data_IF_520637942323
#
_entry.id   IF_520637942323
#
_cell.length_a   1.000
_cell.length_b   1.000
_cell.length_c   1.000
_cell.angle_alpha   90.00
_cell.angle_beta   90.00
_cell.angle_gamma   90.00
#
_symmetry.space_group_name_H-M   'P 1'
#
loop_
_entity.id
_entity.type
_entity.pdbx_description
1 polymer ?
#
# COMPACT_ATOMS: atom_id res chain seq x y z
N UNK A 1 2.34 -67.41 7.36
CA UNK A 1 1.53 -66.49 8.49
C UNK A 1 1.97 -64.77 8.68
N UNK A 2 1.28 -63.94 9.06
CA UNK A 2 1.31 -62.18 9.42
C UNK A 2 2.39 -61.13 8.50
N UNK A 3 1.82 -60.73 7.18
CA UNK A 3 1.74 -59.79 7.48
C UNK A 3 2.61 -58.55 8.12
N UNK A 4 3.29 -57.67 7.16
CA UNK A 4 3.61 -56.44 7.80
C UNK A 4 3.83 -55.32 6.42
N UNK A 5 3.21 -54.55 6.38
CA UNK A 5 2.79 -53.62 5.70
C UNK A 5 3.21 -52.23 5.83
N UNK A 6 4.21 -51.42 5.42
CA UNK A 6 5.19 -49.89 5.31
C UNK A 6 4.49 -49.42 3.93
N UNK A 7 3.83 -48.56 4.51
CA UNK A 7 3.48 -47.20 4.02
C UNK A 7 4.66 -45.99 3.93
N UNK A 8 5.36 -45.87 2.95
CA UNK A 8 6.17 -44.51 2.68
C UNK A 8 5.08 -43.76 1.96
N UNK A 9 4.92 -42.65 2.61
CA UNK A 9 4.45 -41.45 1.90
C UNK A 9 5.81 -40.46 1.26
N UNK A 10 5.70 -40.47 0.20
CA UNK A 10 6.36 -39.47 -0.79
C UNK A 10 5.72 -38.05 -0.64
N UNK A 11 6.07 -36.86 -0.45
CA UNK A 11 5.70 -36.04 -0.62
C UNK A 11 6.02 -35.40 -2.16
N UNK A 12 5.09 -35.31 -3.13
CA UNK A 12 5.48 -34.84 -4.30
C UNK A 12 5.77 -33.06 -3.62
N UNK A 13 6.95 -32.88 -4.39
CA UNK A 13 7.37 -31.68 -4.44
C UNK A 13 6.90 -30.81 -5.89
N UNK A 14 6.53 -29.42 -5.60
CA UNK A 14 6.90 -27.79 -6.33
C UNK A 14 7.71 -27.84 -7.58
N UNK A 15 7.48 -28.10 -8.94
CA UNK A 15 8.26 -27.84 -10.01
C UNK A 15 8.39 -26.32 -10.14
N UNK A 16 9.49 -25.73 -9.77
CA UNK A 16 9.59 -24.18 -10.49
C UNK A 16 10.20 -24.33 -11.14
N UNK A 17 9.40 -23.86 -12.93
CA UNK A 17 10.48 -23.44 -13.95
C UNK A 17 11.29 -22.27 -14.16
N UNK A 18 12.04 -22.35 -13.99
CA UNK A 18 13.32 -21.08 -14.82
C UNK A 18 13.15 -21.14 -16.14
N UNK A 19 13.19 -19.75 -16.95
CA UNK A 19 13.57 -19.76 -18.11
C UNK A 19 14.49 -18.81 -18.24
N UNK A 20 15.29 -18.93 -18.54
CA UNK A 20 17.06 -18.28 -19.28
C UNK A 20 16.25 -17.61 -20.26
N UNK A 21 16.80 -16.31 -20.65
CA UNK A 21 16.55 -15.58 -21.75
C UNK A 21 17.69 -14.07 -21.82
N UNK A 22 18.99 -14.27 -22.37
CA UNK A 22 19.52 -13.13 -22.60
C UNK A 22 19.17 -11.65 -22.58
N UNK A 23 19.31 -10.41 -22.66
CA UNK A 23 18.57 -9.00 -23.06
C UNK A 23 19.28 -8.17 -22.31
N UNK A 24 20.59 -7.69 -22.80
CA UNK A 24 21.33 -6.51 -22.12
C UNK A 24 19.74 -5.30 -22.30
N UNK A 25 19.64 -4.59 -20.91
CA UNK A 25 18.77 -3.25 -21.04
C UNK A 25 18.65 -2.59 -19.26
N UNK A 26 19.58 -1.17 -19.60
CA UNK A 26 19.51 -0.75 -18.22
C UNK A 26 18.25 -0.19 -17.85
N UNK A 27 18.24 -0.55 -16.24
CA UNK A 27 16.98 -1.03 -15.74
C UNK A 27 16.95 0.10 -14.03
N UNK A 28 16.23 0.92 -14.43
CA UNK A 28 16.07 1.73 -13.34
C UNK A 28 16.03 1.34 -12.25
N UNK A 29 16.87 1.87 -11.30
CA UNK A 29 16.77 1.10 -9.62
C UNK A 29 15.23 1.50 -8.75
N UNK A 30 14.73 0.68 -8.94
CA UNK A 30 13.48 0.65 -8.33
C UNK A 30 14.26 0.34 -6.89
N UNK A 31 14.17 1.24 -5.58
CA UNK A 31 13.91 0.94 -4.42
C UNK A 31 13.18 0.17 -3.60
N UNK A 32 13.47 -1.32 -4.04
CA UNK A 32 12.84 -2.17 -2.87
C UNK A 32 13.30 -2.02 -1.13
N UNK A 33 12.28 -2.01 -0.55
CA UNK A 33 12.91 -1.59 0.94
C UNK A 33 12.78 -2.95 1.07
N UNK A 34 14.13 -3.41 1.86
CA UNK A 34 13.81 -5.18 2.12
C UNK A 34 13.54 -5.07 3.44
N UNK A 35 12.91 -6.43 3.29
CA UNK A 35 11.98 -7.12 4.28
C UNK A 35 12.64 -7.78 5.60
N UNK A 36 11.96 -7.39 6.88
CA UNK A 36 12.58 -7.24 8.04
C UNK A 36 11.86 -8.71 8.72
N UNK A 37 12.79 -9.50 9.22
CA UNK A 37 12.01 -11.23 9.61
C UNK A 37 11.31 -10.31 11.33
N UNK A 38 10.04 -11.54 11.07
CA UNK A 38 8.81 -11.06 11.97
C UNK A 38 9.62 -12.12 13.42
N UNK A 39 9.83 -11.43 14.23
CA UNK A 39 10.41 -12.10 15.49
C UNK A 39 9.01 -12.33 16.33
N UNK A 40 8.62 -13.51 16.80
CA UNK A 40 7.91 -13.73 17.79
C UNK A 40 8.15 -13.30 19.26
N UNK A 41 9.05 -12.02 19.38
CA UNK A 41 9.18 -11.49 20.77
C UNK A 41 8.08 -10.71 20.90
N UNK A 42 7.91 -10.31 22.73
CA UNK A 42 6.83 -9.96 23.08
C UNK A 42 7.17 -8.20 22.54
N UNK A 43 5.63 -7.41 22.88
CA UNK A 43 5.63 -6.27 22.22
C UNK A 43 6.45 -5.44 22.97
N UNK A 44 7.90 -4.42 22.85
CA UNK A 44 8.47 -3.61 23.43
C UNK A 44 7.75 -2.58 24.57
N UNK A 45 8.70 -2.54 25.61
CA UNK A 45 8.46 -1.03 26.28
C UNK A 45 8.16 -0.12 25.49
N UNK A 46 6.85 0.74 25.77
CA UNK A 46 7.42 1.89 25.54
C UNK A 46 7.67 2.81 26.03
N UNK A 47 8.45 4.11 26.07
CA UNK A 47 8.94 5.36 27.32
C UNK A 47 9.34 6.78 26.18
N UNK A 48 8.91 7.59 27.00
CA UNK A 48 8.72 8.75 26.30
C UNK A 48 9.85 9.57 25.61
N UNK A 49 11.43 8.60 26.30
CA UNK A 49 13.00 8.98 25.95
C UNK A 49 13.83 8.38 26.64
N UNK A 50 14.97 8.68 26.15
CA UNK A 50 15.91 9.81 25.61
C UNK A 50 14.99 9.90 23.94
N UNK A 51 14.94 11.08 23.57
CA UNK A 51 14.66 11.60 21.99
C UNK A 51 15.71 13.11 21.70
N UNK A 52 15.89 12.67 20.66
CA UNK A 52 16.92 14.51 20.39
C UNK A 52 16.10 15.11 19.98
N UNK A 53 16.60 16.61 19.70
CA UNK A 53 15.74 17.92 19.46
C UNK A 53 15.36 17.90 17.76
N UNK A 54 14.26 18.31 17.64
CA UNK A 54 13.65 18.51 16.44
C UNK A 54 14.08 20.22 16.41
N UNK A 55 15.14 20.52 15.51
CA UNK A 55 15.81 21.92 15.76
C UNK A 55 15.35 22.69 14.63
N UNK A 56 14.88 22.43 13.96
CA UNK A 56 13.85 23.31 12.65
C UNK A 56 12.98 22.28 11.93
N UNK A 57 12.26 22.62 11.37
CA UNK A 57 10.56 22.22 10.37
C UNK A 57 9.86 21.98 11.18
N UNK A 58 9.37 22.46 12.66
CA UNK A 58 8.59 21.50 13.97
C UNK A 58 7.36 21.89 13.66
N UNK A 59 6.85 22.35 12.32
CA UNK A 59 4.99 22.62 11.65
C UNK A 59 5.31 20.73 11.10
N UNK A 60 4.10 20.67 11.24
CA UNK A 60 3.15 19.36 10.48
C UNK A 60 3.74 19.35 9.04
N UNK A 61 4.15 18.50 8.54
CA UNK A 61 4.92 18.63 6.59
C UNK A 61 5.79 19.03 6.19
N UNK A 62 6.28 19.82 7.28
CA UNK A 62 7.83 20.84 7.03
C UNK A 62 8.85 19.90 7.14
N UNK A 63 9.92 19.39 6.38
CA UNK A 63 10.81 18.78 6.78
C UNK A 63 11.70 18.73 8.18
N UNK A 64 11.73 18.41 8.90
CA UNK A 64 12.80 18.40 10.14
C UNK A 64 13.92 18.39 9.95
N UNK A 65 14.76 18.85 10.78
CA UNK A 65 15.97 18.48 10.91
C UNK A 65 16.42 18.57 12.49
N UNK A 66 17.24 17.47 12.60
CA UNK A 66 16.79 16.44 14.25
C UNK A 66 18.69 16.56 14.47
N UNK A 67 19.27 16.92 15.83
CA UNK A 67 19.80 17.13 16.46
C UNK A 67 20.14 15.39 16.28
N UNK A 68 21.98 15.52 16.69
CA UNK A 68 22.62 14.21 17.36
C UNK A 68 22.07 13.74 18.09
N UNK A 69 22.37 12.56 18.64
CA UNK A 69 21.63 12.16 19.59
C UNK A 69 22.46 12.08 21.27
N UNK A 70 21.83 12.89 22.36
CA UNK A 70 23.23 13.12 23.19
C UNK A 70 22.99 12.14 24.08
N UNK A 71 24.32 11.33 24.99
CA UNK A 71 24.22 10.35 25.50
C UNK A 71 23.95 8.66 25.24
N UNK A 72 23.50 8.04 25.87
CA UNK A 72 22.86 6.54 25.34
C UNK A 72 21.41 6.71 24.91
N UNK A 73 21.05 6.07 24.00
CA UNK A 73 19.52 5.99 23.71
C UNK A 73 19.10 4.88 24.89
N UNK A 74 17.89 5.04 24.60
CA UNK A 74 16.95 3.89 25.50
C UNK A 74 17.22 2.22 25.01
N UNK A 75 17.22 1.75 25.82
CA UNK A 75 16.79 0.01 25.02
C UNK A 75 15.46 -0.25 24.92
N UNK A 76 14.85 0.67 25.57
CA UNK A 76 13.30 0.49 25.37
C UNK A 76 13.46 1.35 23.70
N UNK A 77 11.98 0.86 22.85
CA UNK A 77 11.09 1.81 22.10
C UNK A 77 10.84 3.05 22.69
N UNK A 78 11.68 4.32 22.25
CA UNK A 78 11.56 5.79 23.10
C UNK A 78 10.40 6.51 21.61
N UNK A 79 9.25 7.16 22.35
CA UNK A 79 8.59 7.42 21.40
C UNK A 79 7.47 8.94 22.18
N UNK A 80 7.39 9.51 21.15
CA UNK A 80 6.54 11.02 21.40
C UNK A 80 5.60 11.11 20.17
N UNK A 81 4.95 11.53 20.66
CA UNK A 81 3.50 12.21 19.66
C UNK A 81 4.17 13.93 19.81
N UNK A 82 4.83 14.32 19.22
CA UNK A 82 4.97 15.58 19.02
C UNK A 82 4.03 16.95 18.42
N UNK A 83 2.94 16.47 17.70
CA UNK A 83 2.04 17.09 17.16
C UNK A 83 0.72 15.60 17.07
N UNK A 84 -0.25 16.01 17.63
CA UNK A 84 -1.22 15.50 18.11
C UNK A 84 -2.25 15.57 16.82
N UNK A 85 -2.13 14.18 16.11
CA UNK A 85 -3.44 14.12 15.08
C UNK A 85 -4.90 14.38 15.23
N UNK A 86 -5.83 14.36 14.48
CA UNK A 86 -7.62 14.65 14.85
C UNK A 86 -7.99 13.41 13.90
N UNK A 87 -7.34 12.84 12.90
CA UNK A 87 -7.58 11.97 12.43
C UNK A 87 -8.17 10.31 12.66
N UNK A 88 -8.30 8.98 11.47
CA UNK A 88 -8.34 7.98 11.93
C UNK A 88 -7.56 7.75 13.16
N UNK A 89 -7.57 7.12 13.17
CA UNK A 89 -6.24 6.11 14.31
C UNK A 89 -5.81 5.03 13.62
N UNK A 90 -4.50 4.63 13.15
CA UNK A 90 -4.07 3.91 12.98
C UNK A 90 -3.73 2.44 13.59
N UNK A 91 -4.31 1.55 13.03
CA UNK A 91 -4.55 0.29 13.12
C UNK A 91 -2.99 -0.75 13.18
N UNK A 92 -2.83 -1.77 13.50
CA UNK A 92 -1.85 -2.86 13.36
C UNK A 92 -2.64 -3.28 11.93
N UNK A 93 -1.19 -3.70 10.58
CA UNK A 93 -2.00 -3.96 9.56
C UNK A 93 -2.51 -2.82 8.47
N UNK A 94 -2.65 -1.66 9.12
CA UNK A 94 -3.08 -0.47 8.28
C UNK A 94 -1.76 -0.25 7.62
N UNK A 95 -2.65 0.24 6.23
CA UNK A 95 -1.45 1.14 5.30
C UNK A 95 -1.42 2.45 6.15
N UNK A 96 -0.29 3.06 5.99
CA UNK A 96 -0.26 4.26 6.50
C UNK A 96 0.54 5.40 5.04
N UNK A 97 0.16 6.12 5.01
CA UNK A 97 0.51 7.56 3.83
C UNK A 97 1.00 8.84 5.05
N UNK A 98 2.96 8.86 4.87
CA UNK A 98 3.59 9.29 5.80
C UNK A 98 4.66 10.00 5.29
N UNK A 99 5.21 11.46 5.47
CA UNK A 99 6.78 11.61 5.14
C UNK A 99 7.12 11.44 6.66
N UNK A 100 8.53 11.31 5.86
CA UNK A 100 9.47 10.73 7.19
C UNK A 100 10.73 11.05 6.91
N UNK A 101 11.93 11.06 8.03
CA UNK A 101 13.03 11.37 8.20
C UNK A 101 13.59 10.73 8.91
N UNK A 102 14.36 9.65 8.74
CA UNK A 102 15.79 8.85 9.48
C UNK A 102 16.74 9.17 9.47
N UNK A 103 17.51 8.82 10.50
CA UNK A 103 18.72 9.37 11.11
C UNK A 103 19.11 8.41 11.99
N UNK A 104 21.00 8.35 11.87
CA UNK A 104 21.45 7.69 13.25
C UNK A 104 22.05 8.26 14.21
N UNK A 105 21.03 7.90 15.42
CA UNK A 105 21.49 8.82 16.60
C UNK A 105 22.82 9.47 17.05
N UNK A 106 23.62 8.47 17.03
CA UNK A 106 24.92 8.54 17.16
C UNK A 106 26.02 9.53 16.28
N UNK A 107 25.58 9.56 15.70
CA UNK A 107 25.83 10.94 14.04
C UNK A 107 25.21 11.88 13.72
N UNK A 108 23.48 11.70 13.81
CA UNK A 108 22.81 12.39 12.83
C UNK A 108 23.04 12.60 11.79
N UNK A 109 23.94 11.36 11.00
CA UNK A 109 23.32 10.65 9.65
C UNK A 109 22.58 10.82 9.55
N UNK A 110 21.19 11.62 8.66
CA UNK A 110 20.46 11.21 7.64
C UNK A 110 20.75 10.13 6.40
N UNK A 111 20.22 9.19 6.55
CA UNK A 111 20.30 7.99 5.68
C UNK A 111 18.92 8.01 5.14
N UNK A 112 17.62 8.28 5.10
CA UNK A 112 17.15 8.46 4.36
C UNK A 112 15.51 9.25 4.70
N UNK A 113 14.64 10.08 4.05
CA UNK A 113 13.63 10.58 3.98
C UNK A 113 12.39 10.84 2.80
N UNK A 114 11.73 10.87 2.92
CA UNK A 114 10.66 10.79 1.69
C UNK A 114 10.47 12.47 1.47
N UNK A 115 10.58 13.92 2.03
CA UNK A 115 10.81 15.30 1.71
C UNK A 115 11.58 15.80 1.10
N UNK A 116 12.40 15.15 0.23
CA UNK A 116 13.60 15.61 -0.73
C UNK A 116 12.92 14.46 -1.57
N UNK A 117 12.39 13.68 -1.74
CA UNK A 117 11.87 12.85 -3.08
C UNK A 117 10.37 13.49 -3.05
N UNK A 118 9.77 14.21 -2.81
CA UNK A 118 8.25 14.92 -2.79
C UNK A 118 7.19 13.87 -3.04
N UNK A 119 7.43 12.89 -2.65
CA UNK A 119 6.72 11.31 -2.35
C UNK A 119 6.75 10.67 -1.26
N UNK A 120 5.42 11.02 -0.36
CA UNK A 120 4.83 10.41 0.73
C UNK A 120 5.18 8.79 0.62
N UNK A 121 6.22 8.33 1.86
CA UNK A 121 5.98 6.49 1.56
C UNK A 121 4.66 6.51 2.05
N UNK A 122 4.10 5.08 1.14
CA UNK A 122 2.85 4.66 1.55
C UNK A 122 3.28 2.97 1.71
N UNK A 123 2.81 2.58 2.97
CA UNK A 123 3.36 0.93 3.30
C UNK A 123 2.67 0.56 4.71
N UNK A 124 2.41 -0.98 4.73
CA UNK A 124 1.64 -1.61 5.49
C UNK A 124 2.33 -1.63 7.12
N UNK A 125 1.38 -1.51 8.05
CA UNK A 125 2.24 -1.90 9.31
C UNK A 125 2.48 -3.20 9.10
N UNK A 126 2.61 -4.11 8.11
CA UNK A 126 2.94 -5.34 9.44
C UNK A 126 4.46 -5.85 8.92
N UNK A 127 4.58 -7.32 9.26
CA UNK A 127 6.00 -7.28 9.55
C UNK A 127 7.08 -7.34 8.79
N UNK A 128 6.15 -8.18 7.50
CA UNK A 128 6.53 -8.10 6.10
C UNK A 128 6.88 -6.77 5.27
N UNK A 129 6.13 -5.58 5.84
CA UNK A 129 6.18 -4.24 5.25
C UNK A 129 6.94 -2.91 5.44
N UNK A 130 7.44 -3.37 6.89
CA UNK A 130 8.54 -2.22 7.72
C UNK A 130 8.98 -3.09 8.87
N UNK A 131 10.32 -2.30 9.65
CA UNK A 131 10.29 -2.92 10.81
C UNK A 131 9.54 -2.49 11.50
N UNK A 132 9.66 -3.79 13.04
CA UNK A 132 8.97 -3.41 13.95
C UNK A 132 8.47 -2.02 14.57
N UNK A 133 9.68 -1.40 14.81
CA UNK A 133 9.39 -0.35 15.88
C UNK A 133 8.54 0.85 14.62
N UNK A 134 8.74 0.70 13.80
CA UNK A 134 7.48 1.83 13.15
C UNK A 134 6.30 0.99 13.53
N UNK A 135 5.84 -0.15 13.28
CA UNK A 135 4.73 -1.00 13.69
C UNK A 135 3.89 -0.08 14.88
N UNK A 136 4.82 -0.58 16.18
CA UNK A 136 4.60 -0.87 17.27
C UNK A 136 4.82 0.87 17.71
N UNK A 137 5.65 1.74 17.12
CA UNK A 137 5.74 3.62 17.40
C UNK A 137 4.33 3.87 16.96
N UNK A 138 3.72 3.83 15.79
CA UNK A 138 2.18 4.03 14.88
C UNK A 138 1.66 3.53 14.81
N UNK A 139 1.55 2.40 15.69
CA UNK A 139 0.00 2.12 15.90
C UNK A 139 -0.82 2.67 17.60
N UNK A 140 -1.89 3.27 17.34
CA UNK A 140 -2.50 3.90 17.80
C UNK A 140 -2.67 5.69 18.11
N UNK A 141 -1.70 5.80 16.95
CA UNK A 141 -1.52 7.34 16.33
C UNK A 141 -2.67 7.46 15.66
N UNK A 142 -2.77 9.37 15.60
CA UNK A 142 -3.85 9.60 14.40
C UNK A 142 -3.47 10.09 13.10
N UNK A 143 -4.22 9.91 11.94
CA UNK A 143 -3.73 10.77 10.82
C UNK A 143 -3.71 12.30 11.37
N UNK A 144 -2.82 12.61 10.59
CA UNK A 144 -2.00 14.07 11.10
C UNK A 144 -1.20 14.46 12.56
N UNK A 145 -1.05 13.43 12.94
CA UNK A 145 -0.04 13.08 13.95
C UNK A 145 1.39 13.42 13.31
N UNK A 146 2.15 14.00 14.03
CA UNK A 146 3.97 14.26 14.25
C UNK A 146 4.60 13.27 15.21
N UNK A 147 4.98 12.08 14.88
CA UNK A 147 5.76 11.37 15.30
C UNK A 147 7.15 11.24 15.51
N UNK A 148 7.77 11.46 16.87
CA UNK A 148 9.53 11.37 16.69
C UNK A 148 9.71 9.90 17.49
N UNK A 149 10.68 9.19 17.40
CA UNK A 149 10.33 7.90 17.92
C UNK A 149 12.15 7.58 17.98
N UNK A 150 12.80 6.85 18.62
CA UNK A 150 14.43 6.35 18.95
C UNK A 150 13.68 4.71 18.81
N UNK A 151 14.54 4.06 18.07
CA UNK A 151 14.24 2.80 17.77
C UNK A 151 15.54 1.78 17.66
N UNK A 152 15.67 1.00 18.78
CA UNK A 152 16.59 0.32 19.50
C UNK A 152 16.82 -0.59 18.75
N UNK A 153 18.39 -1.19 17.71
CA UNK A 153 18.02 -2.19 16.83
C UNK A 153 17.52 -3.52 16.97
N UNK A 154 17.50 -3.91 17.93
CA UNK A 154 16.24 -5.05 18.47
C UNK A 154 14.72 -4.59 17.55
N UNK A 155 14.68 -3.74 17.41
CA UNK A 155 13.24 -3.07 17.10
C UNK A 155 13.42 -2.54 15.06
N UNK A 156 14.50 -2.11 14.79
CA UNK A 156 14.82 -1.86 13.35
C UNK A 156 15.38 -3.01 12.37
N UNK A 157 17.18 -2.78 12.52
CA UNK A 157 17.47 -3.90 11.08
C UNK A 157 18.32 -5.05 11.87
N UNK A 158 18.15 -5.13 13.47
CA UNK A 158 19.01 -6.20 14.46
C UNK A 158 20.28 -6.19 13.73
N UNK A 159 21.08 -7.39 14.22
CA UNK A 159 22.18 -7.64 14.32
C UNK A 159 23.14 -7.08 12.84
N UNK A 160 22.02 -7.23 12.45
CA UNK A 160 22.64 -7.18 10.19
C UNK A 160 22.61 -6.05 9.87
N UNK A 161 21.89 -4.39 10.52
CA UNK A 161 21.89 -3.83 9.88
C UNK A 161 21.64 -3.61 8.52
N UNK A 162 22.04 -2.06 7.87
CA UNK A 162 21.62 -2.10 6.71
C UNK A 162 23.03 -1.51 5.86
N UNK A 163 23.29 -2.21 5.22
CA UNK A 163 25.17 -1.49 4.56
C UNK A 163 24.68 -0.64 3.57
N UNK A 164 23.47 -1.04 2.70
CA UNK A 164 22.97 -0.05 1.32
C UNK A 164 22.70 1.35 2.27
N UNK A 165 21.92 1.44 3.69
CA UNK A 165 21.92 2.65 4.06
C UNK A 165 23.08 2.81 4.86
N UNK A 166 23.96 2.74 5.05
CA UNK A 166 25.07 2.74 5.99
C UNK A 166 24.65 2.50 7.56
N UNK A 167 23.88 1.93 7.61
CA UNK A 167 23.55 1.60 9.31
C UNK A 167 23.85 0.23 9.68
N UNK A 168 24.86 0.57 10.85
CA UNK A 168 25.45 -0.64 11.58
C UNK A 168 24.31 -1.31 12.53
N UNK A 169 24.66 -2.70 12.71
CA UNK A 169 23.63 -3.56 13.86
C UNK A 169 23.43 -3.33 14.92
N UNK A 170 24.20 -2.26 15.41
CA UNK A 170 24.55 -1.63 16.94
C UNK A 170 23.43 -0.37 16.72
N UNK A 171 22.91 0.73 15.25
CA UNK A 171 22.91 1.24 15.34
C UNK A 171 21.49 1.42 16.24
N UNK A 172 20.85 2.65 16.66
CA UNK A 172 19.62 3.51 17.29
C UNK A 172 19.42 4.19 16.26
N UNK A 173 17.99 4.07 15.74
CA UNK A 173 17.86 4.99 14.71
C UNK A 173 16.72 5.98 15.63
N UNK A 174 16.61 6.91 14.48
CA UNK A 174 16.21 7.97 15.08
C UNK A 174 14.78 8.29 14.01
N UNK A 175 13.78 8.41 13.96
CA UNK A 175 12.44 8.81 12.99
C UNK A 175 11.56 10.15 13.50
N UNK A 176 11.05 10.80 12.86
CA UNK A 176 10.39 12.17 12.65
C UNK A 176 9.28 11.33 11.52
N UNK A 177 8.06 11.09 11.97
CA UNK A 177 6.98 10.60 10.92
C UNK A 177 5.94 11.29 11.39
N UNK A 178 5.25 11.76 9.74
CA UNK A 178 4.32 12.92 9.76
C UNK A 178 3.21 12.02 8.77
N UNK A 179 2.10 11.38 9.49
CA UNK A 179 1.15 10.23 9.29
C UNK A 179 0.40 11.08 8.87
N UNK A 180 0.60 11.48 7.53
CA UNK A 180 -0.67 12.47 6.06
C UNK A 180 -2.19 11.21 6.80
N UNK A 181 -2.23 9.94 6.03
CA UNK A 181 -3.28 9.09 5.56
C UNK A 181 -3.30 7.74 6.55
N UNK A 182 -4.11 7.26 7.18
CA UNK A 182 -4.28 6.02 6.98
C UNK A 182 -5.27 5.16 6.15
N UNK A 183 -5.37 3.74 5.76
CA UNK A 183 -5.91 3.09 5.10
C UNK A 183 -6.09 1.64 5.36
N UNK A 184 -7.31 0.47 5.35
CA UNK A 184 -7.69 -0.50 5.51
C UNK A 184 -8.92 -1.23 4.53
N UNK A 185 -8.81 -1.77 4.70
CA UNK A 185 -10.39 -2.89 4.24
C UNK A 185 -11.52 -2.23 3.98
N UNK A 186 -11.84 -0.88 4.83
CA UNK A 186 -12.77 -0.09 4.69
C UNK A 186 -12.73 0.98 4.42
N UNK A 187 -11.32 1.81 3.76
CA UNK A 187 -11.36 2.80 3.30
C UNK A 187 -12.32 2.79 1.80
N UNK A 188 -12.07 4.37 1.43
CA UNK A 188 -12.70 4.00 0.10
C UNK A 188 -12.57 5.98 -0.06
N UNK A 189 -12.89 5.88 -1.54
CA UNK A 189 -12.95 7.67 -2.19
C UNK A 189 -13.09 8.25 -1.13
N UNK A 190 -12.80 9.58 -1.60
CA UNK A 190 -13.52 10.70 -0.43
C UNK A 190 -13.28 11.56 -1.45
N UNK A 191 -14.62 12.64 -1.96
CA UNK A 191 -14.27 13.47 -3.25
C UNK A 191 -16.05 13.91 -3.28
N UNK A 192 -16.34 14.55 -4.25
CA UNK A 192 -17.28 15.01 -5.11
C UNK A 192 -17.97 14.26 -5.76
N UNK A 193 -19.04 13.89 -5.76
CA UNK A 193 -20.44 12.90 -5.96
C UNK A 193 -20.38 13.51 -7.72
N UNK A 194 -20.01 12.87 -8.98
CA UNK A 194 -20.73 13.18 -10.33
C UNK A 194 -21.82 12.60 -10.30
N UNK A 195 -22.31 13.22 -11.31
CA UNK A 195 -23.87 12.53 -11.98
C UNK A 195 -23.39 11.44 -12.92
N UNK A 196 -24.32 10.82 -13.09
CA UNK A 196 -24.96 9.16 -13.69
C UNK A 196 -25.75 9.49 -14.59
N UNK A 197 -25.96 10.29 -15.70
CA UNK A 197 -26.68 10.33 -16.16
C UNK A 197 -26.89 9.43 -17.47
N UNK A 198 -25.84 9.01 -18.35
CA UNK A 198 -25.95 8.15 -18.98
C UNK A 198 -27.07 6.72 -18.89
N UNK A 199 -27.46 6.40 -19.22
CA UNK A 199 -28.28 5.00 -18.85
C UNK A 199 -27.60 3.82 -19.39
N UNK A 200 -26.89 4.51 -20.63
CA UNK A 200 -26.71 3.14 -21.18
C UNK A 200 -25.23 2.52 -20.67
N UNK A 201 -24.85 3.33 -19.42
CA UNK A 201 -23.43 2.88 -18.56
C UNK A 201 -23.88 2.10 -16.93
N UNK A 202 -23.37 1.39 -16.40
CA UNK A 202 -23.62 1.04 -15.19
C UNK A 202 -23.84 1.82 -14.06
N UNK A 203 -24.66 2.03 -12.96
CA UNK A 203 -24.67 2.72 -12.14
C UNK A 203 -23.80 1.89 -10.91
N UNK A 204 -23.23 3.30 -10.17
CA UNK A 204 -22.23 2.89 -9.70
C UNK A 204 -22.69 3.53 -8.17
N UNK A 205 -22.69 2.64 -7.00
CA UNK A 205 -22.85 3.12 -5.81
C UNK A 205 -22.04 3.86 -5.05
N UNK A 206 -22.57 5.19 -4.68
CA UNK A 206 -21.40 5.99 -3.80
C UNK A 206 -21.27 6.15 -2.23
N UNK A 207 -22.30 5.37 -1.51
CA UNK A 207 -21.71 4.71 -0.12
C UNK A 207 -21.45 3.58 -0.03
N UNK A 208 -20.66 3.22 0.86
CA UNK A 208 -20.09 2.43 0.71
C UNK A 208 -19.72 1.69 2.22
N UNK A 209 -19.55 2.75 3.64
CA UNK A 209 -19.66 1.87 4.71
C UNK A 209 -19.23 0.94 5.09
N UNK A 210 -17.92 1.11 4.53
CA UNK A 210 -16.21 0.16 4.48
C UNK A 210 -16.70 -1.13 3.51
N UNK A 211 -17.67 -1.33 2.57
CA UNK A 211 -18.49 -2.10 1.84
C UNK A 211 -18.41 -2.12 0.63
N UNK A 212 -18.40 -2.95 -0.22
CA UNK A 212 -18.23 -3.08 -1.78
C UNK A 212 -19.41 -2.00 -2.68
N UNK A 213 -19.02 -1.43 -3.43
CA UNK A 213 -19.85 -0.18 -4.07
C UNK A 213 -21.29 -1.04 -4.29
N UNK A 214 -22.16 -0.56 -5.10
CA UNK A 214 -23.59 -1.52 -5.71
C UNK A 214 -22.83 -1.10 -7.44
N UNK A 215 -23.32 -2.37 -7.97
CA UNK A 215 -23.21 -2.19 -9.47
C UNK A 215 -24.14 -2.62 -10.48
N UNK A 216 -24.77 -1.44 -10.92
CA UNK A 216 -26.21 -2.02 -11.56
C UNK A 216 -25.92 -2.14 -12.99
N UNK A 217 -25.96 -3.02 -13.67
CA UNK A 217 -25.39 -3.42 -15.22
C UNK A 217 -26.67 -2.80 -15.78
N UNK A 218 -26.96 -2.03 -16.68
CA UNK A 218 -28.29 -1.64 -17.76
C UNK A 218 -27.93 -3.10 -18.54
N UNK A 219 -29.58 -3.17 -19.30
CA UNK A 219 -29.96 -3.93 -20.27
C UNK A 219 -29.75 -3.99 -21.26
N UNK A 220 -28.98 -2.98 -22.06
CA UNK A 220 -28.19 -3.11 -23.26
C UNK A 220 -26.66 -3.24 -23.87
N UNK A 221 -26.46 -3.32 -24.90
CA UNK A 221 -25.41 -3.85 -25.81
C UNK A 221 -23.99 -2.93 -25.36
N UNK A 222 -22.87 -3.80 -24.45
CA UNK A 222 -21.86 -2.67 -23.83
C UNK A 222 -21.06 -1.68 -25.03
N UNK A 223 -20.17 -0.84 -24.14
CA UNK A 223 -19.67 -0.08 -24.84
C UNK A 223 -18.20 -1.18 -25.80
N UNK A 224 -18.20 -0.47 -26.67
CA UNK A 224 -17.23 -1.16 -27.70
C UNK A 224 -15.79 -0.37 -27.64
N UNK A 225 -15.53 0.64 -26.51
CA UNK A 225 -14.50 1.38 -26.65
C UNK A 225 -14.77 1.36 -25.30
N UNK A 226 -13.60 1.80 -24.45
CA UNK A 226 -12.72 1.88 -22.65
C UNK A 226 -13.87 2.81 -22.50
N UNK A 227 -14.46 3.06 -21.30
CA UNK A 227 -14.87 3.86 -19.97
C UNK A 227 -14.16 4.02 -19.40
N UNK A 228 -14.30 5.39 -18.82
CA UNK A 228 -13.71 5.82 -17.15
C UNK A 228 -13.90 6.86 -16.86
N UNK A 229 -15.13 6.79 -16.48
CA UNK A 229 -16.06 7.76 -15.31
C UNK A 229 -15.74 8.34 -14.25
N UNK A 230 -15.69 9.61 -13.53
CA UNK A 230 -15.64 9.42 -12.15
C UNK A 230 -17.22 9.30 -11.53
N UNK A 231 -17.32 8.56 -10.52
CA UNK A 231 -18.72 8.25 -9.42
C UNK A 231 -18.53 9.48 -8.81
N UNK A 232 -16.94 9.34 -8.02
CA UNK A 232 -16.67 10.56 -7.08
C UNK A 232 -15.02 10.82 -7.30
N UNK A 233 -15.13 12.43 -7.63
CA UNK A 233 -13.92 12.89 -7.91
C UNK A 233 -13.13 13.45 -6.74
N UNK A 234 -11.49 12.83 -6.34
CA UNK A 234 -10.80 13.67 -5.73
C UNK A 234 -10.09 14.69 -5.88
N UNK A 235 -9.74 14.70 -4.94
CA UNK A 235 -8.58 16.51 -4.69
C UNK A 235 -7.19 16.17 -5.01
N UNK A 236 -6.53 14.64 -4.77
CA UNK A 236 -5.67 14.18 -4.72
C UNK A 236 -4.71 14.48 -6.09
N UNK A 237 -3.39 14.00 -6.14
CA UNK A 237 -2.66 14.04 -7.06
C UNK A 237 -3.14 13.43 -8.60
N UNK A 238 -2.59 13.51 -9.71
CA UNK A 238 -2.98 12.85 -10.72
C UNK A 238 -2.22 12.03 -10.53
N UNK A 239 -2.91 10.58 -11.25
CA UNK A 239 -2.20 9.27 -11.44
C UNK A 239 -1.43 9.51 -12.89
N UNK A 240 -0.45 9.17 -13.07
CA UNK A 240 0.91 9.00 -14.40
C UNK A 240 0.78 7.08 -14.58
N UNK A 241 1.20 6.91 -15.84
CA UNK A 241 1.26 5.73 -16.43
C UNK A 241 2.15 4.78 -15.60
N UNK A 242 3.36 5.34 -14.82
CA UNK A 242 4.02 4.36 -14.43
C UNK A 242 3.85 4.35 -13.03
N UNK A 243 2.67 5.07 -12.06
CA UNK A 243 2.66 4.87 -11.08
C UNK A 243 2.32 3.29 -9.98
N UNK A 244 2.78 3.21 -8.91
CA UNK A 244 1.76 2.17 -8.04
C UNK A 244 0.99 2.84 -7.53
N UNK A 245 -0.15 2.04 -7.58
CA UNK A 245 -1.48 2.72 -6.83
C UNK A 245 -1.77 1.69 -5.52
N UNK A 246 -2.23 2.15 -4.53
CA UNK A 246 -3.21 1.84 -3.33
C UNK A 246 -4.62 1.77 -3.74
N UNK A 247 -5.64 0.91 -4.28
CA UNK A 247 -6.48 0.99 -4.60
C UNK A 247 -7.43 -0.44 -3.75
N UNK A 248 -9.02 0.43 -3.67
CA UNK A 248 -10.25 -0.60 -3.38
C UNK A 248 -11.15 -0.91 -4.32
N UNK A 249 -11.29 -2.28 -5.11
CA UNK A 249 -12.26 -2.27 -6.27
C UNK A 249 -12.59 -3.49 -6.98
N UNK A 250 -14.26 -3.42 -7.35
CA UNK A 250 -14.84 -4.66 -7.48
C UNK A 250 -15.32 -4.49 -8.70
N UNK A 251 -15.02 -6.00 -9.30
CA UNK A 251 -15.25 -6.14 -10.62
C UNK A 251 -16.05 -6.83 -10.44
N UNK A 252 -17.02 -6.64 -11.83
CA UNK A 252 -18.05 -7.92 -12.18
C UNK A 252 -18.03 -7.91 -14.12
N UNK A 253 -18.80 -8.98 -14.38
CA UNK A 253 -19.05 -8.67 -15.83
C UNK A 253 -20.43 -8.77 -16.43
N UNK A 254 -20.24 -7.76 -17.58
CA UNK A 254 -21.25 -7.07 -18.06
C UNK A 254 -22.72 -7.80 -18.16
N UNK A 255 -22.63 -9.28 -18.94
CA UNK A 255 -23.13 -10.27 -19.33
C UNK A 255 -24.50 -10.85 -17.97
N UNK A 256 -23.06 -10.90 -17.13
CA UNK A 256 -24.61 -11.45 -15.60
C UNK A 256 -24.47 -11.01 -14.82
N UNK A 257 -23.68 -9.94 -14.38
CA UNK A 257 -23.58 -8.61 -13.13
C UNK A 257 -22.82 -9.68 -12.33
N UNK A 258 -22.21 -10.62 -12.25
CA UNK A 258 -21.54 -11.44 -11.58
C UNK A 258 -20.25 -11.02 -11.36
N UNK A 259 -20.11 -10.79 -10.23
CA UNK A 259 -18.36 -10.54 -8.83
C UNK A 259 -17.58 -11.92 -9.41
N UNK A 260 -16.50 -11.17 -10.48
CA UNK A 260 -15.16 -12.46 -10.23
C UNK A 260 -14.30 -12.05 -9.70
N UNK A 261 -14.10 -10.23 -9.76
CA UNK A 261 -12.60 -10.10 -8.75
C UNK A 261 -12.91 -8.63 -7.65
N UNK A 262 -12.43 -9.10 -6.38
CA UNK A 262 -13.36 -8.06 -5.24
C UNK A 262 -11.90 -7.99 -4.15
N UNK A 263 -11.75 -6.65 -4.33
CA UNK A 263 -10.40 -6.53 -2.88
C UNK A 263 -12.08 -6.65 -1.21
N UNK A 264 -13.14 -6.25 -1.60
CA UNK A 264 -13.57 -6.35 -0.73
C UNK A 264 -13.92 -7.84 0.03
N UNK A 265 -14.11 -8.31 -1.08
CA UNK A 265 -14.28 -9.81 -0.84
C UNK A 265 -13.19 -11.01 0.16
N UNK A 266 -11.97 -10.09 -0.10
CA UNK A 266 -10.59 -10.55 0.24
C UNK A 266 -10.72 -9.98 1.70
N UNK A 267 -10.90 -8.95 1.98
CA UNK A 267 -11.07 -8.05 3.02
C UNK A 267 -9.80 -7.28 3.56
N UNK A 268 -9.27 -6.90 1.73
CA UNK A 268 -7.89 -6.81 2.01
C UNK A 268 -7.73 -5.67 1.20
N UNK A 269 -7.17 -4.33 1.05
CA UNK A 269 -6.74 -3.38 0.38
C UNK A 269 -5.43 -4.22 -0.88
N UNK A 270 -5.60 -3.45 -2.22
CA UNK A 270 -4.64 -3.87 -2.94
C UNK A 270 -4.06 -3.15 -3.64
N UNK A 271 -2.45 -3.93 -3.43
CA UNK A 271 -1.59 -2.72 -4.40
C UNK A 271 -1.02 -3.55 -5.78
N UNK A 272 -0.73 -2.03 -6.48
CA UNK A 272 -0.70 -3.07 -8.12
C UNK A 272 0.36 -1.23 -8.83
N UNK A 273 1.03 -1.85 -9.57
CA UNK A 273 2.02 -0.93 -10.66
C UNK A 273 0.73 -1.29 -11.79
N UNK A 274 0.58 0.35 -12.59
CA UNK A 274 -0.19 0.68 -13.77
C UNK A 274 0.30 -0.37 -14.79
N UNK A 275 1.70 -0.83 -15.00
CA UNK A 275 2.29 -1.99 -16.02
C UNK A 275 2.09 -2.71 -15.59
N UNK A 276 1.27 -3.71 -14.38
CA UNK A 276 1.64 -5.26 -14.38
C UNK A 276 -0.20 -5.46 -14.43
N UNK A 277 -1.32 -4.15 -14.53
CA UNK A 277 -2.44 -4.56 -14.51
C UNK A 277 -2.70 -4.49 -16.70
N UNK A 278 -3.75 -5.15 -16.71
CA UNK A 278 -4.49 -5.06 -17.64
C UNK A 278 -5.09 -3.86 -18.50
N UNK A 279 -4.89 -3.53 -19.84
CA UNK A 279 -4.44 -2.11 -20.49
C UNK A 279 -5.41 -1.51 -20.35
N UNK A 280 -7.33 -1.67 -19.85
CA UNK A 280 -8.16 -1.31 -19.49
C UNK A 280 -8.05 -0.54 -17.78
N UNK A 281 -7.46 -0.93 -17.32
CA UNK A 281 -7.23 -0.58 -15.40
C UNK A 281 -5.77 0.76 -16.03
N UNK A 282 -5.06 0.21 -16.57
CA UNK A 282 -3.77 0.96 -16.83
C UNK A 282 -4.51 2.67 -17.35
N UNK A 283 -5.10 2.79 -18.63
CA UNK A 283 -5.43 3.44 -19.46
C UNK A 283 -6.85 4.05 -18.28
N UNK A 284 -7.48 3.51 -17.98
CA UNK A 284 -8.66 4.00 -17.32
C UNK A 284 -8.35 4.91 -16.22
N UNK A 285 -7.08 4.15 -15.40
CA UNK A 285 -6.95 5.27 -14.23
C UNK A 285 -5.73 6.62 -14.75
N UNK A 286 -5.04 6.18 -15.60
CA UNK A 286 -4.06 7.92 -15.90
C UNK A 286 -4.71 8.42 -16.06
N UNK A 287 -4.17 9.94 -15.56
CA UNK A 287 -4.73 10.96 -15.72
C UNK A 287 -5.75 11.56 -14.81
N UNK A 288 -6.18 10.21 -13.54
CA UNK A 288 -7.13 10.51 -12.85
C UNK A 288 -6.30 10.73 -11.45
N UNK A 289 -7.54 11.62 -10.49
CA UNK A 289 -7.18 12.05 -9.39
C UNK A 289 -7.24 10.60 -8.36
N UNK A 290 -6.20 10.99 -7.36
CA UNK A 290 -6.22 10.18 -6.05
C UNK A 290 -7.40 11.10 -5.24
N UNK A 291 -7.89 9.89 -4.79
CA UNK A 291 -9.40 10.01 -3.84
C UNK A 291 -10.23 9.72 -4.42
N UNK A 292 -10.15 9.38 -5.75
CA UNK A 292 -11.82 9.36 -6.60
C UNK A 292 -12.34 7.69 -6.78
N UNK A 293 -13.19 7.59 -7.14
CA UNK A 293 -13.87 6.47 -7.34
C UNK A 293 -14.32 6.66 -8.83
N UNK A 294 -13.81 5.66 -9.33
CA UNK A 294 -14.03 5.37 -11.36
C UNK A 294 -14.76 4.36 -11.04
N UNK A 295 -15.82 4.36 -12.31
CA UNK A 295 -16.36 3.58 -13.29
C UNK A 295 -15.60 3.32 -14.71
N UNK A 296 -15.12 1.96 -14.64
CA UNK A 296 -14.42 1.67 -15.71
C UNK A 296 -14.78 0.57 -16.34
N UNK A 297 -15.41 0.54 -17.65
CA UNK A 297 -15.86 -0.03 -18.44
C UNK A 297 -15.10 -0.70 -19.44
N UNK A 298 -14.22 -1.88 -19.61
CA UNK A 298 -13.00 -2.65 -20.23
C UNK A 298 -14.12 -3.53 -21.40
N UNK A 299 -13.75 -3.20 -22.78
CA UNK A 299 -13.64 -3.79 -23.85
C UNK A 299 -12.96 -4.88 -23.94
N UNK A 300 -13.11 -6.06 -24.21
CA UNK A 300 -12.02 -7.62 -24.37
C UNK A 300 -10.69 -7.51 -24.74
N UNK A 301 -10.61 -6.08 -25.67
CA UNK A 301 -9.41 -6.14 -26.41
C UNK A 301 -8.53 -5.41 -25.23
N UNK A 302 -8.94 -4.49 -24.34
CA UNK A 302 -8.29 -4.08 -23.30
C UNK A 302 -8.42 -4.64 -22.12
N UNK A 303 -9.16 -5.91 -22.56
CA UNK A 303 -9.18 -6.59 -20.95
C UNK A 303 -8.06 -8.12 -21.13
N UNK A 304 -8.89 -9.51 -21.02
CA UNK A 304 -8.21 -10.55 -21.29
C UNK A 304 -8.67 -11.00 -22.43
N UNK A 305 -9.36 -10.11 -23.30
CA UNK A 305 -9.37 -10.64 -24.77
C UNK A 305 -9.92 -12.60 -24.81
N UNK A 306 -9.04 -13.33 -25.63
CA UNK A 306 -9.17 -14.54 -25.68
C UNK A 306 -8.30 -15.24 -25.06
N UNK A 307 -8.01 -15.25 -23.93
CA UNK A 307 -6.78 -15.11 -23.42
C UNK A 307 -7.28 -15.34 -21.27
N UNK A 308 -8.82 -15.38 -21.53
CA UNK A 308 -8.63 -15.24 -19.76
C UNK A 308 -8.21 -15.97 -18.96
N UNK A 309 -7.37 -15.57 -17.73
CA UNK A 309 -7.08 -16.57 -16.35
C UNK A 309 -7.61 -17.88 -16.39
N UNK A 310 -6.84 -19.11 -16.46
CA UNK A 310 -7.37 -20.37 -16.09
C UNK A 310 -7.96 -20.33 -15.02
N UNK A 311 -9.16 -21.21 -15.05
CA UNK A 311 -9.98 -21.75 -13.43
C UNK A 311 -11.06 -20.00 -13.41
N UNK A 312 -11.01 -19.32 -13.45
CA UNK A 312 -11.46 -17.49 -13.41
C UNK A 312 -12.92 -17.88 -14.23
N UNK A 313 -13.97 -17.00 -13.73
CA UNK A 313 -15.09 -17.06 -14.31
C UNK A 313 -15.27 -15.82 -15.76
N UNK A 314 -14.17 -15.51 -15.63
CA UNK A 314 -13.89 -15.03 -17.31
C UNK A 314 -13.93 -15.33 -18.56
N UNK A 315 -15.29 -15.18 -19.15
CA UNK A 315 -15.46 -16.11 -20.71
C UNK A 315 -14.09 -15.13 -21.62
N UNK A 316 -13.70 -16.04 -22.39
CA UNK A 316 -13.32 -14.84 -24.27
C UNK A 316 -14.24 -14.03 -24.38
N UNK A 317 -13.83 -13.06 -24.46
CA UNK A 317 -14.58 -11.67 -25.25
C UNK A 317 -15.38 -11.10 -24.20
N UNK A 318 -14.87 -11.36 -22.71
CA UNK A 318 -15.97 -11.03 -21.77
C UNK A 318 -15.74 -9.24 -21.49
N UNK A 319 -16.82 -8.36 -21.60
CA UNK A 319 -16.46 -7.26 -20.84
C UNK A 319 -16.55 -7.23 -19.50
N UNK A 320 -15.64 -6.53 -19.04
CA UNK A 320 -15.33 -6.11 -17.55
C UNK A 320 -15.95 -4.66 -17.26
N UNK A 321 -16.78 -5.01 -16.02
CA UNK A 321 -16.89 -3.49 -15.43
C UNK A 321 -16.62 -3.46 -14.10
N UNK A 322 -15.56 -2.18 -14.41
CA UNK A 322 -14.84 -2.38 -12.48
C UNK A 322 -14.91 -0.96 -12.05
N UNK A 323 -15.88 -0.78 -10.85
CA UNK A 323 -15.56 0.11 -9.93
C UNK A 323 -14.16 0.32 -9.19
N UNK A 324 -13.38 1.57 -8.88
CA UNK A 324 -12.11 1.40 -8.26
C UNK A 324 -12.19 2.52 -7.64
N UNK A 325 -11.55 2.78 -6.15
CA UNK A 325 -11.11 3.68 -5.44
C UNK A 325 -10.01 3.64 -5.19
N UNK A 326 -9.47 5.06 -6.05
CA UNK A 326 -7.51 5.62 -5.94
C UNK A 326 -7.65 5.62 -4.32
N UNK A 327 -6.73 5.10 -3.54
CA UNK A 327 -6.78 5.23 -2.33
C UNK A 327 -5.19 6.50 -2.27
N UNK A 328 -4.53 5.69 -2.69
CA UNK A 328 -3.10 6.67 -2.53
C UNK A 328 -2.28 6.09 -3.82
N UNK A 329 -1.13 6.86 -4.10
CA UNK A 329 -0.24 6.61 -5.40
C UNK A 329 1.25 6.61 -4.35
N UNK A 330 2.07 5.54 -4.47
CA UNK A 330 3.02 5.36 -4.13
C UNK A 330 3.86 5.23 -4.62
#
# INVERSE_FOLDING_TARGET
MRRRSLLIAVPAGLVTLAACGDGESDSAKASSSPSASASGAKPPKIVDGPLPAITEGVKFDEKPTVAKGSGDPSKDLAVKTVIAGSGQTVAEGDYIQANYLGQIWASAKVFDNSYDRKTPLVIQLSPQGIIDGWRYALTGKKAGSRVEMAVPPTWGYGPDGNAQAGIKGTDTLVFVVDIQNTFNGKSSAKGTKVAQDNVDLPKVGTNTDGKAPSVEIPKVDPPTKLVANYIIEGDGPEVGADDSLLVQYKGVLWDTGKEFDSSYSREALSSFGLKQVVKGWSQGMTGKKVGSRLLIVIPPKLGYGDTPPSGSDIKKDSVMVFTVDILAKM
#
